data_IF_207141117804
#
_entry.id   IF_207141117804
#
_cell.length_a   1.000
_cell.length_b   1.000
_cell.length_c   1.000
_cell.angle_alpha   90.00
_cell.angle_beta   90.00
_cell.angle_gamma   90.00
#
_symmetry.space_group_name_H-M   'P 1'
#
loop_
_entity.id
_entity.type
_entity.pdbx_description
1 polymer ?
#
# COMPACT_ATOMS: atom_id res chain seq x y z
N UNK A 1 -30.44 -12.07 -13.12
CA UNK A 1 -29.65 -10.83 -12.86
C UNK A 1 -29.23 -10.54 -11.29
N UNK A 2 -28.61 -10.70 -10.79
CA UNK A 2 -28.20 -10.73 -9.08
C UNK A 2 -26.92 -9.69 -9.92
N UNK A 3 -27.34 -8.27 -9.01
CA UNK A 3 -26.29 -7.50 -9.28
C UNK A 3 -24.84 -7.84 -8.42
N UNK A 4 -23.93 -8.57 -8.89
CA UNK A 4 -22.15 -8.70 -8.44
C UNK A 4 -21.91 -7.29 -8.36
N UNK A 5 -22.50 -6.61 -7.51
CA UNK A 5 -22.03 -5.18 -6.11
C UNK A 5 -20.31 -5.80 -5.58
N UNK A 6 -19.84 -4.55 -6.10
CA UNK A 6 -18.14 -4.28 -5.42
C UNK A 6 -17.61 -5.23 -4.85
N UNK A 7 -16.82 -6.32 -5.14
CA UNK A 7 -16.11 -7.09 -4.44
C UNK A 7 -14.69 -5.75 -3.42
N UNK A 8 -14.46 -4.85 -4.18
CA UNK A 8 -13.89 -3.35 -3.64
C UNK A 8 -14.59 -2.33 -2.43
N UNK A 9 -15.75 -2.71 -2.61
CA UNK A 9 -16.40 -2.20 -1.26
C UNK A 9 -16.07 -2.51 0.50
N UNK A 10 -15.47 -3.32 0.61
CA UNK A 10 -14.58 -3.95 1.46
C UNK A 10 -13.21 -3.07 2.13
N UNK A 11 -13.09 -2.56 1.28
CA UNK A 11 -11.61 -1.91 1.82
C UNK A 11 -12.36 -0.39 1.96
N UNK A 12 -13.78 0.11 1.37
CA UNK A 12 -14.40 1.26 1.58
C UNK A 12 -15.44 1.03 2.36
N UNK A 13 -15.91 -0.06 3.44
CA UNK A 13 -16.99 0.21 4.22
C UNK A 13 -16.73 -0.16 5.64
N UNK A 14 -15.84 0.83 6.28
CA UNK A 14 -15.95 0.77 8.04
C UNK A 14 -17.00 2.20 7.75
N UNK A 15 -18.14 1.89 8.38
CA UNK A 15 -19.37 2.88 8.55
C UNK A 15 -18.90 3.57 9.75
N UNK A 16 -19.13 4.66 9.82
CA UNK A 16 -18.96 6.06 10.75
C UNK A 16 -19.96 5.17 12.43
N UNK A 17 -18.64 4.68 12.83
CA UNK A 17 -19.23 4.83 14.45
C UNK A 17 -19.20 5.93 15.17
N UNK A 18 -20.15 6.66 15.75
CA UNK A 18 -20.34 7.64 16.34
C UNK A 18 -19.39 7.10 17.88
N UNK A 19 -18.56 7.70 18.06
CA UNK A 19 -18.08 7.20 19.14
C UNK A 19 -18.63 7.93 20.62
N UNK A 20 -17.68 7.42 21.29
CA UNK A 20 -18.13 8.03 23.37
C UNK A 20 -17.37 9.42 23.46
N UNK A 21 -18.21 10.10 24.01
CA UNK A 21 -18.24 11.28 24.92
C UNK A 21 -16.74 11.12 24.95
N UNK A 22 -15.79 12.45 24.74
CA UNK A 22 -14.34 12.24 25.05
C UNK A 22 -14.52 13.10 26.71
N UNK A 23 -13.82 12.13 27.26
CA UNK A 23 -13.27 12.89 28.36
C UNK A 23 -12.71 14.26 28.43
N UNK A 24 -13.18 15.12 29.15
CA UNK A 24 -12.75 16.44 28.91
C UNK A 24 -11.62 16.59 29.82
N UNK A 25 -9.79 17.54 29.61
CA UNK A 25 -9.36 17.85 30.80
C UNK A 25 -9.68 18.24 31.99
N UNK A 26 -8.75 18.38 33.14
CA UNK A 26 -8.88 18.84 34.14
C UNK A 26 -9.01 20.77 33.87
N UNK A 27 -8.46 21.02 32.99
CA UNK A 27 -8.36 22.38 32.30
C UNK A 27 -9.15 22.96 31.45
N UNK A 28 -10.35 22.04 31.15
CA UNK A 28 -11.50 22.72 29.95
C UNK A 28 -10.52 22.77 28.83
N UNK A 29 -9.95 22.67 28.10
CA UNK A 29 -9.48 22.25 26.46
C UNK A 29 -10.50 21.35 26.11
N UNK A 30 -10.94 21.26 24.92
CA UNK A 30 -11.77 20.46 24.29
C UNK A 30 -10.48 19.41 23.65
N UNK A 31 -10.39 18.14 24.14
CA UNK A 31 -9.75 17.45 23.55
C UNK A 31 -10.32 17.31 21.66
N UNK A 32 -9.77 17.17 20.85
CA UNK A 32 -10.27 16.62 19.55
C UNK A 32 -11.18 15.68 19.84
N UNK A 33 -12.37 15.59 19.49
CA UNK A 33 -12.78 14.01 19.05
C UNK A 33 -11.88 13.12 18.40
N UNK A 34 -11.96 12.16 19.38
CA UNK A 34 -10.83 10.91 18.48
C UNK A 34 -11.66 9.98 17.92
N UNK A 35 -11.27 9.99 16.82
CA UNK A 35 -12.25 9.36 15.19
C UNK A 35 -11.34 7.89 15.34
N UNK A 36 -11.71 6.98 15.33
CA UNK A 36 -11.44 5.62 15.20
C UNK A 36 -11.22 5.22 13.50
N UNK A 37 -10.24 5.65 12.98
CA UNK A 37 -10.15 4.81 11.22
C UNK A 37 -10.15 3.73 10.61
N UNK A 38 -11.12 3.43 10.07
CA UNK A 38 -11.47 2.34 9.44
C UNK A 38 -9.83 1.69 8.63
N UNK A 39 -9.59 0.88 8.85
CA UNK A 39 -8.45 0.66 8.05
C UNK A 39 -6.75 -0.36 8.41
N UNK A 40 -7.00 -0.58 9.24
CA UNK A 40 -5.86 -0.73 10.19
C UNK A 40 -6.08 -2.41 10.23
N UNK A 41 -6.01 -3.21 9.41
CA UNK A 41 -6.51 -4.63 9.12
C UNK A 41 -5.11 -5.26 9.89
N UNK A 42 -3.73 -4.59 10.23
CA UNK A 42 -2.88 -5.68 10.56
C UNK A 42 -1.62 -4.92 11.65
N UNK A 43 -2.12 -3.93 11.78
CA UNK A 43 -1.40 -2.64 12.90
C UNK A 43 -1.75 -2.31 14.00
N UNK A 44 -3.51 -2.69 14.14
CA UNK A 44 -3.71 -2.60 15.39
C UNK A 44 -4.86 -1.56 15.34
N UNK A 45 -5.89 -0.58 16.11
CA UNK A 45 -5.89 0.00 16.22
C UNK A 45 -5.81 1.59 15.69
N UNK A 46 -6.47 2.25 14.56
CA UNK A 46 -5.56 3.19 14.55
C UNK A 46 -6.72 4.80 14.17
N UNK A 47 -6.47 5.68 15.39
CA UNK A 47 -7.24 6.91 16.22
C UNK A 47 -6.56 8.25 15.30
N UNK A 48 -7.47 8.96 14.70
CA UNK A 48 -7.42 10.38 14.24
C UNK A 48 -7.41 11.36 15.29
N UNK A 49 -6.80 12.57 15.70
CA UNK A 49 -6.95 13.36 16.89
C UNK A 49 -6.47 14.20 15.90
N UNK A 50 -7.63 15.43 15.84
CA UNK A 50 -7.43 16.75 15.25
C UNK A 50 -6.42 16.66 14.03
N UNK A 51 -5.58 17.16 13.30
CA UNK A 51 -4.85 16.83 12.54
C UNK A 51 -3.74 15.89 12.38
N UNK A 52 -3.59 14.99 13.51
CA UNK A 52 -2.55 13.86 13.19
C UNK A 52 -3.24 12.47 13.76
N UNK A 53 -2.30 11.36 13.33
CA UNK A 53 -3.36 10.00 14.05
C UNK A 53 -2.32 9.15 14.76
N UNK A 54 -3.04 8.29 15.66
CA UNK A 54 -2.01 7.50 16.87
C UNK A 54 -2.28 6.32 15.94
N UNK A 55 -1.04 5.76 16.18
CA UNK A 55 -1.34 3.95 16.10
C UNK A 55 -0.26 3.32 16.71
N UNK A 56 -0.25 2.28 17.07
CA UNK A 56 0.80 1.19 17.87
C UNK A 56 2.36 1.31 17.39
N UNK A 57 3.08 1.39 18.41
CA UNK A 57 4.41 1.53 18.05
C UNK A 57 5.07 0.13 17.85
N UNK A 58 5.22 0.13 16.70
CA UNK A 58 6.02 -1.47 15.86
C UNK A 58 7.46 -1.72 16.60
N UNK A 59 8.06 -2.67 16.77
CA UNK A 59 9.60 -3.53 17.04
C UNK A 59 10.41 -2.37 15.84
N UNK A 60 9.56 -2.26 14.33
CA UNK A 60 10.55 -1.63 13.32
C UNK A 60 9.83 0.14 13.72
N UNK A 61 9.21 0.59 14.42
CA UNK A 61 8.57 1.85 14.09
C UNK A 61 10.12 2.75 14.14
N UNK A 62 11.09 2.93 14.46
CA UNK A 62 12.06 3.70 14.86
C UNK A 62 12.61 3.72 13.57
N UNK A 63 12.68 2.50 12.69
CA UNK A 63 13.25 2.30 11.44
C UNK A 63 12.55 2.95 10.39
N UNK A 64 11.43 2.91 10.53
CA UNK A 64 10.38 3.42 9.72
C UNK A 64 10.14 4.67 9.65
N UNK A 65 10.16 5.54 10.87
CA UNK A 65 10.15 7.12 11.29
C UNK A 65 11.30 7.75 10.64
N UNK A 66 12.31 7.15 10.77
CA UNK A 66 14.32 7.36 10.28
C UNK A 66 14.28 7.44 8.99
N UNK A 67 13.27 6.13 8.50
CA UNK A 67 13.33 6.37 6.75
C UNK A 67 12.23 7.45 6.08
N UNK A 68 11.02 7.54 6.42
CA UNK A 68 10.24 8.31 6.41
C UNK A 68 10.48 10.11 6.36
N UNK A 69 11.42 10.18 7.44
CA UNK A 69 12.20 11.29 7.91
C UNK A 69 12.84 11.43 6.45
N UNK A 70 13.65 11.24 6.03
CA UNK A 70 15.11 10.84 4.90
C UNK A 70 14.24 11.02 3.39
N UNK A 71 12.70 10.48 3.57
CA UNK A 71 12.06 10.48 2.41
C UNK A 71 11.65 12.42 2.10
N UNK A 72 11.26 12.79 3.38
CA UNK A 72 11.40 13.95 3.20
C UNK A 72 11.95 14.84 3.27
N UNK A 73 13.12 14.65 3.43
CA UNK A 73 14.30 15.93 3.49
C UNK A 73 14.55 15.27 1.86
N UNK A 74 14.64 14.78 0.99
CA UNK A 74 14.75 14.07 -0.13
C UNK A 74 13.78 15.18 -0.98
N UNK A 75 12.42 16.03 -0.33
CA UNK A 75 11.14 16.42 -0.91
C UNK A 75 10.03 15.09 -1.48
N UNK A 76 10.47 14.51 -0.84
CA UNK A 76 9.36 13.01 -0.75
C UNK A 76 7.92 13.60 0.10
N UNK A 77 6.88 13.66 -0.72
CA UNK A 77 6.00 14.03 0.26
C UNK A 77 5.27 12.34 1.17
N UNK A 78 5.43 12.45 2.20
CA UNK A 78 5.22 11.45 2.80
C UNK A 78 4.39 12.01 4.61
N UNK A 79 3.96 11.52 5.29
CA UNK A 79 3.42 12.21 6.90
C UNK A 79 4.32 12.47 7.26
N UNK A 80 4.39 13.24 8.00
CA UNK A 80 5.16 13.64 9.18
C UNK A 80 5.32 13.67 10.48
N UNK A 81 6.34 13.02 11.23
CA UNK A 81 6.40 11.95 12.12
C UNK A 81 6.64 13.15 13.65
N UNK A 82 5.69 12.68 14.50
CA UNK A 82 5.76 13.48 15.84
C UNK A 82 6.35 12.88 17.16
N UNK A 83 7.05 11.44 16.62
CA UNK A 83 7.34 10.66 17.75
C UNK A 83 6.53 9.91 18.34
N UNK A 84 6.00 9.69 19.46
CA UNK A 84 5.35 8.78 20.36
C UNK A 84 4.66 9.95 21.35
N UNK A 85 3.01 9.48 21.85
CA UNK A 85 2.40 9.89 22.41
C UNK A 85 2.52 9.54 23.79
N UNK A 86 1.61 9.88 25.04
CA UNK A 86 1.84 9.55 26.21
C UNK A 86 1.43 8.44 26.24
N UNK A 87 0.87 7.68 25.50
CA UNK A 87 0.22 6.14 25.73
C UNK A 87 1.46 4.96 24.60
N UNK A 88 2.76 5.94 24.45
CA UNK A 88 3.24 5.03 23.83
C UNK A 88 3.02 4.83 22.34
N UNK A 89 2.00 5.53 21.80
CA UNK A 89 1.27 5.30 20.55
C UNK A 89 2.60 6.14 19.34
N UNK A 90 2.84 5.64 18.07
CA UNK A 90 3.29 6.61 17.00
C UNK A 90 2.05 7.61 16.51
N UNK A 91 2.61 8.87 16.37
CA UNK A 91 1.83 9.81 16.23
C UNK A 91 2.81 10.60 14.80
N UNK A 92 1.75 10.60 13.76
CA UNK A 92 1.72 10.59 12.48
C UNK A 92 0.94 11.90 11.83
N UNK A 93 0.94 12.99 11.17
CA UNK A 93 0.32 13.68 10.00
C UNK A 93 -0.96 12.85 9.82
N UNK A 94 -1.93 13.66 10.15
CA UNK A 94 -3.06 12.96 9.02
C UNK A 94 -2.90 13.72 7.95
N UNK A 95 -3.12 13.01 6.76
CA UNK A 95 -3.14 13.42 5.50
C UNK A 95 -4.33 13.11 4.77
N UNK A 96 -5.13 14.45 4.78
CA UNK A 96 -6.56 14.99 4.24
C UNK A 96 -6.44 14.51 2.69
N UNK A 97 -7.88 13.97 2.37
CA UNK A 97 -8.08 13.63 0.93
C UNK A 97 -8.72 12.34 0.76
N UNK A 98 -8.66 12.04 -0.62
CA UNK A 98 -9.79 11.42 -1.05
C UNK A 98 -8.98 10.06 -1.35
N UNK A 99 -9.48 8.50 -0.55
CA UNK A 99 -8.30 7.25 -0.88
C UNK A 99 -8.26 7.09 -2.09
N UNK A 100 -7.32 6.79 -2.69
CA UNK A 100 -7.40 6.20 -4.43
C UNK A 100 -8.34 4.70 -4.64
N UNK A 101 -8.48 3.86 -3.44
CA UNK A 101 -9.58 2.82 -3.76
C UNK A 101 -10.57 3.29 -3.97
N UNK A 102 -10.92 4.63 -3.25
CA UNK A 102 -12.64 4.75 -3.66
C UNK A 102 -12.94 5.59 -4.83
N UNK A 103 -11.75 5.95 -5.74
CA UNK A 103 -12.38 6.32 -6.81
C UNK A 103 -11.53 5.34 -7.98
N UNK A 104 -10.66 4.20 -7.24
CA UNK A 104 -10.02 3.17 -8.60
C UNK A 104 -11.40 2.53 -9.52
N UNK A 105 -11.18 2.35 -10.76
CA UNK A 105 -9.68 2.57 -11.14
C UNK A 105 -9.35 3.59 -11.77
N UNK A 106 -8.46 4.58 -11.94
CA UNK A 106 -7.69 5.57 -11.79
C UNK A 106 -7.58 6.38 -13.30
N UNK A 107 -7.60 6.84 -13.25
CA UNK A 107 -7.12 7.96 -14.94
C UNK A 107 -5.63 7.38 -15.22
N UNK A 108 -5.47 7.89 -16.58
CA UNK A 108 -3.96 7.29 -16.89
C UNK A 108 -3.05 8.22 -16.61
N UNK A 109 -3.40 9.55 -16.24
CA UNK A 109 -2.36 10.61 -15.78
C UNK A 109 -2.07 10.61 -14.49
N UNK A 110 -3.03 10.17 -13.53
CA UNK A 110 -3.00 9.68 -11.86
C UNK A 110 -2.01 8.56 -11.63
N UNK A 111 -2.10 7.63 -12.96
CA UNK A 111 -1.45 6.55 -12.89
C UNK A 111 0.66 6.58 -13.30
N UNK A 112 0.35 7.43 -13.78
CA UNK A 112 1.78 8.39 -14.56
C UNK A 112 2.08 8.66 -13.75
N UNK A 113 1.95 9.60 -12.62
CA UNK A 113 2.20 10.69 -11.24
C UNK A 113 2.57 9.72 -10.93
N UNK A 114 1.91 8.14 -10.33
CA UNK A 114 2.09 7.27 -9.03
C UNK A 114 3.67 6.39 -9.34
N UNK A 115 3.27 6.48 -11.06
CA UNK A 115 4.86 5.87 -10.92
C UNK A 115 5.86 6.48 -10.86
N UNK A 116 5.83 7.78 -11.41
CA UNK A 116 7.43 8.33 -11.01
C UNK A 116 7.31 8.81 -9.86
N UNK A 117 6.10 8.66 -8.68
CA UNK A 117 6.18 9.07 -7.09
C UNK A 117 6.88 8.08 -6.56
N UNK A 118 6.85 6.49 -7.08
CA UNK A 118 6.94 5.72 -6.75
C UNK A 118 8.80 5.19 -7.16
N UNK A 119 9.14 5.90 -8.32
CA UNK A 119 10.41 6.10 -8.89
C UNK A 119 11.55 6.88 -7.68
N UNK A 120 10.63 7.74 -7.41
CA UNK A 120 11.57 9.21 -6.92
C UNK A 120 11.45 8.58 -5.13
N UNK A 121 10.79 7.62 -4.50
CA UNK A 121 11.14 6.85 -3.19
C UNK A 121 12.09 5.95 -3.41
N UNK A 122 12.00 5.20 -4.77
CA UNK A 122 12.98 4.08 -4.69
C UNK A 122 14.36 4.86 -4.71
N UNK A 123 14.65 6.23 -5.25
CA UNK A 123 15.98 6.78 -6.15
C UNK A 123 16.08 7.23 -4.65
N UNK A 124 15.78 7.84 -3.65
CA UNK A 124 16.27 8.36 -2.60
C UNK A 124 16.54 6.81 -1.45
N UNK A 125 15.28 5.81 -1.60
CA UNK A 125 16.10 4.40 -1.02
C UNK A 125 17.23 3.58 -1.15
N UNK A 126 17.49 4.39 -2.89
CA UNK A 126 18.73 3.44 -3.48
C UNK A 126 20.16 3.88 -2.89
N UNK A 127 20.05 4.83 -1.77
CA UNK A 127 20.82 6.23 -1.55
C UNK A 127 21.98 5.50 -0.40
N UNK A 128 20.68 5.10 0.42
CA UNK A 128 20.64 4.44 1.94
C UNK A 128 21.30 2.75 1.95
N UNK A 129 22.28 2.72 2.91
CA UNK A 129 22.49 1.14 3.14
C UNK A 129 21.56 0.68 3.81
N UNK A 130 21.47 -1.02 3.14
CA UNK A 130 20.09 -1.64 4.08
C UNK A 130 20.72 -1.93 5.49
N UNK A 131 20.23 -1.88 6.23
CA UNK A 131 20.50 -2.25 7.51
C UNK A 131 20.75 -3.54 7.77
N UNK A 132 21.30 -4.26 8.31
CA UNK A 132 21.98 -5.86 8.08
C UNK A 132 20.65 -6.10 9.40
N UNK A 133 20.28 -5.46 10.51
CA UNK A 133 19.31 -6.09 11.26
C UNK A 133 17.79 -5.12 11.43
N UNK A 134 17.65 -4.90 10.14
CA UNK A 134 16.44 -4.88 9.60
C UNK A 134 15.41 -5.79 9.46
N UNK A 135 14.23 -6.43 9.82
CA UNK A 135 13.68 -7.65 9.91
C UNK A 135 13.15 -7.29 7.84
N UNK A 136 13.22 -8.71 7.59
CA UNK A 136 12.51 -8.72 5.97
C UNK A 136 11.31 -8.49 6.04
N UNK A 137 10.51 -7.85 5.51
CA UNK A 137 8.92 -7.78 5.25
C UNK A 137 8.16 -9.19 4.80
N UNK A 138 6.79 -8.94 5.32
CA UNK A 138 5.87 -9.73 5.03
C UNK A 138 5.84 -10.91 3.88
N UNK A 139 6.38 -10.46 2.57
CA UNK A 139 6.73 -11.02 1.58
C UNK A 139 8.57 -10.87 1.02
N UNK A 140 9.13 -11.01 1.54
CA UNK A 140 10.73 -10.97 1.38
C UNK A 140 10.73 -11.15 -0.14
N UNK A 141 11.61 -10.12 -0.57
CA UNK A 141 12.05 -10.54 -2.26
C UNK A 141 13.14 -11.43 -2.47
N UNK A 142 13.58 -11.90 -3.28
CA UNK A 142 15.11 -12.96 -3.32
C UNK A 142 16.21 -12.14 -3.65
N UNK A 143 15.98 -10.74 -3.59
CA UNK A 143 17.22 -10.07 -3.21
C UNK A 143 16.66 -8.86 -2.86
N UNK A 144 17.42 -8.30 -1.56
CA UNK A 144 16.95 -7.19 -0.97
C UNK A 144 18.22 -6.33 -0.97
N UNK A 145 17.76 -5.09 -2.01
CA UNK A 145 19.13 -4.02 -2.39
C UNK A 145 18.42 -2.64 -1.47
N UNK A 146 17.07 -2.52 -1.34
CA UNK A 146 16.69 -1.02 -0.98
C UNK A 146 15.78 -1.39 0.07
N UNK A 147 15.48 -0.58 0.71
CA UNK A 147 14.26 -0.56 1.77
C UNK A 147 13.33 0.78 0.78
N UNK A 148 12.08 -0.93 0.75
CA UNK A 148 10.44 -0.29 0.03
C UNK A 148 9.25 -0.24 1.21
N UNK A 149 8.33 -0.01 0.58
CA UNK A 149 7.05 0.32 1.28
C UNK A 149 6.69 -1.03 1.73
N UNK A 150 6.55 -1.54 0.18
CA UNK A 150 5.95 -3.94 0.54
C UNK A 150 4.68 -3.24 0.20
N UNK A 151 3.60 -2.40 0.15
CA UNK A 151 2.43 -1.97 0.19
C UNK A 151 1.91 -1.09 -0.45
N UNK A 152 2.67 -0.56 -1.60
CA UNK A 152 2.25 0.79 -2.60
C UNK A 152 0.89 -0.14 -3.59
N UNK A 153 -0.32 0.39 -2.79
CA UNK A 153 -1.36 -0.25 -3.55
C UNK A 153 -2.15 1.41 -3.09
N UNK A 154 -3.59 0.91 -3.79
CA UNK A 154 -4.62 2.28 -3.95
C UNK A 154 -5.18 2.49 -2.57
N UNK A 155 -5.25 1.52 -1.76
CA UNK A 155 -6.07 1.70 -0.28
C UNK A 155 -4.77 2.65 0.37
N UNK A 156 -3.51 2.32 -0.09
CA UNK A 156 -2.71 3.50 1.04
C UNK A 156 -1.73 4.55 -0.15
N UNK A 157 -2.84 5.25 -1.01
CA UNK A 157 -2.15 6.09 -1.84
C UNK A 157 -3.71 7.55 -0.89
N UNK A 158 -3.16 8.19 -0.56
CA UNK A 158 -4.14 9.36 -0.65
C UNK A 158 -4.10 10.31 -1.70
N UNK A 159 -4.86 10.72 -2.31
CA UNK A 159 -4.81 11.51 -3.23
C UNK A 159 -5.85 13.17 -2.70
N UNK A 160 -4.82 14.32 -2.95
CA UNK A 160 -5.83 15.78 -2.63
C UNK A 160 -5.13 16.43 -3.81
N UNK A 161 -6.00 16.67 -4.65
CA UNK A 161 -5.80 17.83 -6.04
C UNK A 161 -5.12 17.34 -6.70
N UNK A 162 -3.67 17.72 -6.82
CA UNK A 162 -2.61 17.78 -7.35
C UNK A 162 -1.58 16.69 -6.35
N UNK A 163 -1.57 16.67 -5.24
CA UNK A 163 -0.78 15.85 -4.21
C UNK A 163 -1.06 13.94 -4.21
N UNK A 164 -0.20 13.28 -4.52
CA UNK A 164 -0.33 12.01 -3.98
C UNK A 164 0.43 11.99 -2.95
N UNK A 165 0.04 10.97 -1.67
CA UNK A 165 0.66 11.01 -0.89
C UNK A 165 0.34 9.25 -0.19
N UNK A 166 1.57 8.18 -0.08
CA UNK A 166 1.59 7.33 -0.07
C UNK A 166 1.46 7.15 2.08
N UNK A 167 0.65 6.20 2.55
CA UNK A 167 0.96 6.48 3.44
C UNK A 167 0.63 4.94 4.04
N UNK A 168 0.37 4.93 5.83
CA UNK A 168 0.70 3.13 6.43
C UNK A 168 2.08 2.26 6.01
N UNK A 169 3.15 3.43 6.16
CA UNK A 169 4.41 2.53 6.19
C UNK A 169 5.11 1.41 6.96
N UNK A 170 4.27 0.93 7.98
CA UNK A 170 4.60 -0.44 8.47
C UNK A 170 4.95 -1.50 7.70
N UNK A 171 4.70 -1.38 6.59
CA UNK A 171 5.78 -2.64 5.65
C UNK A 171 6.64 -2.39 5.18
N UNK A 172 7.46 -0.87 5.48
CA UNK A 172 8.68 -0.35 4.88
C UNK A 172 9.40 -1.60 5.42
N UNK A 173 10.35 -2.29 4.47
CA UNK A 173 11.36 -3.39 5.03
C UNK A 173 12.40 -3.15 3.81
N UNK A 174 13.61 -4.53 4.14
CA UNK A 174 14.29 -4.48 2.68
C UNK A 174 13.60 -5.24 1.84
N UNK A 175 13.83 -4.74 0.54
CA UNK A 175 13.25 -5.69 -0.56
C UNK A 175 13.43 -5.34 -1.81
N UNK A 176 13.30 -5.24 -3.24
CA UNK A 176 13.73 -4.79 -4.40
C UNK A 176 13.12 -4.21 -5.02
N UNK A 177 13.33 -3.08 -5.87
CA UNK A 177 13.05 -2.18 -6.62
C UNK A 177 11.79 -3.00 -7.84
N UNK A 178 11.96 -4.26 -8.33
CA UNK A 178 11.10 -5.10 -9.27
C UNK A 178 10.52 -6.02 -8.48
N UNK A 179 10.24 -6.14 -7.34
CA UNK A 179 9.29 -6.86 -6.53
C UNK A 179 8.00 -5.72 -5.76
N UNK A 180 8.49 -4.57 -5.32
CA UNK A 180 7.58 -3.50 -4.91
C UNK A 180 6.88 -3.12 -6.61
N UNK A 181 7.98 -2.58 -7.48
CA UNK A 181 7.15 -2.41 -8.29
C UNK A 181 6.12 -2.92 -9.07
N UNK A 182 6.17 -4.46 -9.09
CA UNK A 182 5.36 -6.04 -9.46
C UNK A 182 4.24 -5.41 -8.56
N UNK A 183 4.36 -5.34 -7.02
CA UNK A 183 2.98 -5.33 -6.47
C UNK A 183 2.27 -3.48 -6.66
N UNK A 184 3.09 -3.07 -6.68
CA UNK A 184 2.17 -1.07 -7.25
C UNK A 184 1.40 -1.56 -8.62
N UNK A 185 2.34 -2.17 -9.36
CA UNK A 185 1.70 -2.76 -10.69
C UNK A 185 0.20 -3.91 -11.01
N UNK A 186 0.42 -4.21 -10.29
CA UNK A 186 -0.83 -5.14 -9.91
C UNK A 186 -1.90 -3.73 -9.39
N UNK A 187 -2.09 -2.87 -8.35
CA UNK A 187 -3.22 -2.67 -7.97
C UNK A 187 -2.96 -1.27 -8.89
N UNK A 188 -2.44 -0.37 -9.40
CA UNK A 188 -2.32 0.84 -10.09
C UNK A 188 -3.17 0.34 -11.56
N UNK A 189 -2.26 -0.85 -12.11
CA UNK A 189 -2.62 -1.33 -13.29
C UNK A 189 -3.92 -2.04 -13.45
N UNK A 190 -4.76 -2.12 -11.88
CA UNK A 190 -6.10 -2.41 -12.03
C UNK A 190 -6.26 -3.52 -12.77
N UNK A 191 -5.36 -4.95 -12.43
CA UNK A 191 -4.95 -6.12 -12.86
C UNK A 191 -5.60 -7.34 -12.03
N UNK A 192 -7.03 -7.47 -11.89
CA UNK A 192 -8.20 -8.05 -11.37
C UNK A 192 -9.16 -8.47 -12.38
N UNK A 193 -9.81 -9.73 -12.37
CA UNK A 193 -10.26 -10.75 -13.16
C UNK A 193 -11.62 -10.05 -13.73
N UNK A 194 -12.24 -9.08 -13.18
CA UNK A 194 -13.53 -8.54 -13.49
C UNK A 194 -12.95 -7.19 -14.70
N UNK A 195 -11.66 -6.68 -14.32
CA UNK A 195 -11.16 -5.71 -14.86
C UNK A 195 -11.23 -5.91 -16.92
N UNK A 196 -11.47 -4.87 -17.34
CA UNK A 196 -10.93 -4.69 -19.11
C UNK A 196 -10.05 -4.64 -19.05
N UNK A 197 -9.56 -5.50 -20.65
CA UNK A 197 -8.04 -6.55 -20.16
C UNK A 197 -7.26 -4.66 -20.97
N UNK A 198 -7.86 -4.25 -21.98
CA UNK A 198 -7.18 -2.98 -22.89
C UNK A 198 -7.06 -1.87 -21.99
N UNK A 199 -8.02 -1.61 -20.83
CA UNK A 199 -7.93 -0.42 -20.31
C UNK A 199 -7.00 -0.78 -19.14
N UNK A 200 -6.66 -1.87 -18.45
CA UNK A 200 -5.80 -2.48 -17.60
C UNK A 200 -4.15 -2.33 -18.46
N UNK A 201 -4.23 -2.32 -19.26
CA UNK A 201 -3.11 -2.35 -20.59
C UNK A 201 -2.37 -1.39 -20.56
N UNK A 202 -3.46 -0.08 -20.82
CA UNK A 202 -2.96 1.08 -20.93
C UNK A 202 -2.57 1.56 -19.71
N UNK A 203 -3.03 1.37 -18.76
CA UNK A 203 -3.31 1.70 -17.07
C UNK A 203 -1.81 1.13 -16.57
N UNK A 204 -1.10 0.09 -17.07
CA UNK A 204 0.38 -0.71 -16.75
C UNK A 204 1.47 -0.17 -17.52
N UNK A 205 0.79 0.43 -18.89
CA UNK A 205 1.87 0.79 -19.14
C UNK A 205 2.33 2.60 -19.25
N UNK A 206 1.07 3.13 -18.94
CA UNK A 206 1.37 4.82 -18.13
C UNK A 206 2.27 4.57 -16.74
N UNK A 207 1.79 3.61 -15.89
CA UNK A 207 2.76 3.00 -14.77
C UNK A 207 4.01 3.26 -15.14
N UNK A 208 4.16 2.24 -16.21
CA UNK A 208 5.77 1.78 -16.00
C UNK A 208 6.78 2.99 -17.09
N UNK A 209 5.74 4.03 -17.70
CA UNK A 209 6.15 5.14 -18.62
C UNK A 209 6.20 6.06 -16.94
N UNK A 210 5.85 6.15 -15.94
CA UNK A 210 5.91 6.85 -14.92
C UNK A 210 7.05 6.97 -13.84
N UNK A 211 6.92 5.30 -13.94
CA UNK A 211 8.11 5.23 -13.35
C UNK A 211 9.45 4.50 -13.56
N UNK A 212 9.52 5.45 -14.74
CA UNK A 212 11.03 5.30 -16.21
C UNK A 212 11.42 3.62 -15.97
N UNK A 213 10.71 2.87 -16.28
CA UNK A 213 10.65 1.49 -16.16
C UNK A 213 11.55 1.41 -17.20
N UNK A 214 13.45 0.90 -17.17
CA UNK A 214 14.21 0.05 -18.02
C UNK A 214 13.31 -0.92 -18.94
N UNK A 215 14.10 -1.25 -20.23
CA UNK A 215 13.86 -2.20 -20.87
C UNK A 215 14.05 -3.50 -20.03
N UNK A 216 14.72 -3.94 -19.18
CA UNK A 216 14.90 -4.96 -18.44
C UNK A 216 13.99 -5.41 -17.20
N UNK A 217 13.35 -4.30 -16.94
CA UNK A 217 12.16 -4.15 -15.79
C UNK A 217 10.91 -4.10 -16.92
N UNK A 218 10.88 -3.69 -17.87
CA UNK A 218 9.37 -4.24 -18.46
C UNK A 218 9.10 -5.74 -18.97
N UNK A 219 10.43 -5.94 -19.60
CA UNK A 219 10.33 -7.53 -20.16
C UNK A 219 10.02 -8.27 -18.55
N UNK A 220 10.36 -8.19 -17.66
CA UNK A 220 10.13 -8.75 -16.48
C UNK A 220 8.80 -9.15 -15.80
N UNK A 221 8.51 -7.33 -15.56
CA UNK A 221 7.21 -7.16 -14.58
C UNK A 221 6.14 -7.92 -14.75
N UNK A 222 5.47 -9.05 -15.88
CA UNK A 222 4.50 -9.56 -16.23
C UNK A 222 5.08 -10.91 -15.03
N UNK A 223 5.84 -11.42 -15.39
CA UNK A 223 6.18 -12.72 -14.78
C UNK A 223 6.26 -12.24 -13.15
N UNK A 224 6.99 -10.91 -12.61
CA UNK A 224 6.61 -10.80 -11.49
C UNK A 224 5.91 -10.26 -10.64
N UNK A 225 4.71 -9.58 -11.71
CA UNK A 225 2.90 -9.40 -11.03
C UNK A 225 2.53 -10.82 -10.82
N UNK A 226 2.74 -11.76 -11.80
CA UNK A 226 2.27 -12.98 -11.07
C UNK A 226 2.78 -13.85 -10.18
N UNK A 227 3.85 -13.58 -9.30
CA UNK A 227 4.80 -14.16 -8.75
C UNK A 227 4.40 -12.94 -7.66
N UNK A 228 4.46 -12.26 -7.24
CA UNK A 228 4.41 -11.04 -6.46
C UNK A 228 2.30 -11.83 -5.59
N UNK A 229 1.41 -11.42 -7.07
CA UNK A 229 -0.06 -12.18 -6.79
C UNK A 229 0.04 -13.31 -6.11
N UNK A 230 0.99 -14.37 -6.69
CA UNK A 230 0.79 -15.95 -5.89
C UNK A 230 1.60 -15.87 -4.25
N UNK A 231 2.42 -15.10 -4.28
CA UNK A 231 3.47 -15.20 -3.24
C UNK A 231 2.16 -14.52 -2.40
N UNK A 232 1.25 -13.66 -2.23
CA UNK A 232 0.09 -13.17 -1.63
C UNK A 232 -1.08 -14.14 -0.99
N UNK A 233 -1.40 -14.91 -2.07
CA UNK A 233 -2.16 -15.58 -1.68
C UNK A 233 -1.35 -17.06 -0.91
N UNK A 234 -0.59 -17.60 -1.31
CA UNK A 234 0.69 -18.51 -0.71
C UNK A 234 0.41 -18.33 0.96
N UNK A 235 0.68 -16.57 1.01
CA UNK A 235 0.75 -16.31 2.51
C UNK A 235 -0.37 -16.25 3.35
N UNK A 236 -1.26 -16.10 2.63
CA UNK A 236 -2.55 -16.20 3.26
C UNK A 236 -2.93 -17.52 3.57
N UNK A 237 -2.77 -18.37 2.51
CA UNK A 237 -2.99 -19.97 2.57
C UNK A 237 -2.76 -20.50 3.47
N UNK A 238 -1.06 -20.36 3.45
CA UNK A 238 -0.43 -20.72 4.93
C UNK A 238 -0.92 -20.19 5.87
N UNK A 239 -0.71 -18.92 6.36
CA UNK A 239 -1.12 -18.11 7.54
C UNK A 239 -2.89 -19.15 7.65
N UNK A 240 -3.64 -18.96 7.30
CA UNK A 240 -4.81 -19.97 7.13
C UNK A 240 -4.47 -21.36 7.79
N UNK A 241 -3.73 -22.36 7.31
CA UNK A 241 -3.52 -23.52 7.64
C UNK A 241 -2.45 -23.83 9.14
N UNK A 242 -1.99 -22.53 9.68
CA UNK A 242 -1.36 -22.55 10.89
C UNK A 242 -1.80 -21.86 11.91
N UNK A 243 -2.97 -20.94 11.34
CA UNK A 243 -4.01 -19.86 12.54
C UNK A 243 -2.95 -18.85 12.77
N UNK A 244 -2.74 -18.23 11.99
CA UNK A 244 -1.13 -17.03 11.71
C UNK A 244 -2.20 -16.21 11.94
N UNK A 245 -2.72 -14.94 12.94
CA UNK A 245 -3.42 -13.82 12.71
C UNK A 245 -2.61 -12.37 12.02
N UNK A 246 -3.56 -11.71 11.39
CA UNK A 246 -5.11 -11.69 10.99
C UNK A 246 -4.54 -12.28 9.43
N UNK A 247 -3.54 -13.06 8.92
CA UNK A 247 -3.74 -13.37 7.42
C UNK A 247 -4.99 -14.58 7.61
N UNK A 248 -4.51 -15.46 8.72
CA UNK A 248 -5.45 -16.81 8.62
C UNK A 248 -7.34 -16.74 8.43
N UNK A 249 -7.42 -15.59 8.73
CA UNK A 249 -9.14 -15.08 9.46
C UNK A 249 -8.92 -14.03 7.68
N UNK A 250 -8.52 -13.48 7.27
CA UNK A 250 -8.18 -12.68 5.88
C UNK A 250 -8.57 -13.43 5.10
N UNK A 251 -7.46 -15.07 4.63
CA UNK A 251 -7.96 -15.93 3.75
C UNK A 251 -9.11 -16.35 3.73
N UNK A 252 -10.17 -16.61 4.74
CA UNK A 252 -11.92 -17.26 4.61
C UNK A 252 -12.58 -15.70 4.61
N UNK A 253 -11.84 -14.72 4.69
CA UNK A 253 -12.59 -13.29 4.80
C UNK A 253 -12.33 -13.22 2.89
N UNK A 254 -12.27 -13.78 1.81
CA UNK A 254 -12.57 -13.73 0.96
C UNK A 254 -11.29 -13.20 0.09
N UNK A 255 -10.02 -13.15 0.74
CA UNK A 255 -8.81 -12.40 0.31
C UNK A 255 -7.78 -13.63 -0.22
N UNK A 256 -8.22 -14.58 0.24
CA UNK A 256 -7.68 -15.70 -0.79
C UNK A 256 -8.12 -16.54 -2.12
N UNK A 257 -9.57 -16.44 -2.13
CA UNK A 257 -10.05 -16.35 -3.64
C UNK A 257 -9.67 -14.93 -4.49
N UNK A 258 -9.44 -14.45 -3.85
CA UNK A 258 -9.25 -12.37 -4.55
C UNK A 258 -7.61 -13.06 -5.31
N UNK A 259 -6.47 -13.40 -4.31
CA UNK A 259 -5.52 -13.23 -4.93
C UNK A 259 -5.39 -14.38 -5.39
N UNK A 260 -5.65 -15.35 -5.42
CA UNK A 260 -5.77 -16.90 -6.21
C UNK A 260 -6.40 -16.76 -7.95
N UNK A 261 -7.54 -15.46 -7.55
CA UNK A 261 -8.21 -15.17 -9.04
C UNK A 261 -7.12 -14.04 -9.53
N UNK A 262 -6.33 -13.60 -8.95
CA UNK A 262 -5.71 -11.76 -9.41
C UNK A 262 -4.79 -13.34 -10.17
N UNK A 263 -3.98 -13.89 -9.33
CA UNK A 263 -2.90 -14.27 -10.08
C UNK A 263 -3.48 -15.13 -11.38
N UNK A 264 -4.31 -15.80 -11.75
CA UNK A 264 -4.57 -16.40 -12.45
C UNK A 264 -5.07 -15.48 -14.18
N UNK A 265 -5.74 -14.47 -13.70
CA UNK A 265 -6.00 -13.04 -14.40
C UNK A 265 -4.69 -12.76 -15.07
N UNK A 266 -3.61 -12.46 -14.34
CA UNK A 266 -2.20 -11.98 -14.82
C UNK A 266 -1.47 -13.07 -15.46
N UNK A 267 -1.95 -14.41 -15.20
CA UNK A 267 -0.98 -15.26 -16.02
C UNK A 267 -1.42 -15.15 -17.36
N UNK A 268 -2.88 -15.55 -17.13
CA UNK A 268 -3.27 -15.59 -18.43
C UNK A 268 -3.65 -14.66 -19.55
N UNK A 269 -3.05 -13.50 -19.10
CA UNK A 269 -2.71 -12.01 -19.83
C UNK A 269 -1.26 -11.51 -20.13
N UNK A 270 -0.62 -12.63 -19.95
CA UNK A 270 1.01 -12.07 -20.00
C UNK A 270 1.29 -11.82 -20.97
N UNK A 271 0.63 -12.25 -22.56
CA UNK A 271 1.24 -11.99 -23.39
C UNK A 271 0.55 -10.24 -23.84
N UNK A 272 -0.65 -9.68 -23.45
CA UNK A 272 -1.22 -8.91 -23.54
C UNK A 272 -0.28 -7.89 -22.35
N UNK A 273 0.38 -7.95 -21.21
CA UNK A 273 0.92 -6.95 -20.47
C UNK A 273 2.42 -7.00 -21.28
N UNK A 274 2.76 -8.02 -21.76
CA UNK A 274 4.57 -8.08 -22.34
C UNK A 274 4.47 -6.85 -23.56
N UNK A 275 3.23 -7.42 -24.55
CA UNK A 275 3.20 -6.20 -25.73
C UNK A 275 3.08 -4.64 -25.54
N UNK A 276 2.59 -4.59 -24.15
CA UNK A 276 2.16 -2.85 -23.99
C UNK A 276 3.38 -2.13 -23.50
N UNK A 277 4.06 -2.99 -22.29
CA UNK A 277 5.02 -3.17 -21.96
C UNK A 277 6.14 -2.76 -22.69
N UNK A 278 6.50 -3.49 -23.36
CA UNK A 278 7.97 -3.86 -24.09
C UNK A 278 7.79 -3.27 -25.83
N UNK A 279 6.74 -2.96 -26.35
CA UNK A 279 5.99 -2.46 -27.70
C UNK A 279 5.58 -1.01 -27.41
#
# INVERSE_FOLDING_TARGET
MTSLGNAYSWFSRAGRRRGAEAPLDPYGLVMGEAEVLDGGNTSGEVVRVGDTVRKPWLATSARVVAFMETLREAGIDVPGTHGRDDQGRLVLDFVPGTMAIDIAPLGLDVVRRVGALIRGIHDVSARLPVPADWPAGLLPAPHADLICHNDLATWNLVIDRDRLVFIDWDGAAPSSRSWDVAYAAISFGHLFPESDVCASAARLAAFADGYDADRALREQLPTLMADRARAMYELLRTSHEIGREPWASMFLDFHGDHWLNTTRFIEKHQPDWSRVLVH
#
